data_IF_086101712242
#
_entry.id   IF_086101712242
#
_cell.length_a   1.000
_cell.length_b   1.000
_cell.length_c   1.000
_cell.angle_alpha   90.00
_cell.angle_beta   90.00
_cell.angle_gamma   90.00
#
_symmetry.space_group_name_H-M   'P 1'
#
loop_
_entity.id
_entity.type
_entity.pdbx_description
1 polymer ?
2 non-polymer ?
3 non-polymer ?
4 non-polymer ?
5 non-polymer ?
6 water ?
#
# COMPACT_ATOMS: atom_id res chain seq x y z
N UNK A 6 21.56 -20.28 -20.63
CA UNK A 6 22.37 -20.15 -19.43
C UNK A 6 21.49 -20.11 -18.18
N UNK A 7 20.48 -19.25 -18.20
CA UNK A 7 19.55 -19.11 -17.09
C UNK A 7 18.12 -19.35 -17.57
N UNK A 8 17.41 -20.24 -16.87
CA UNK A 8 16.03 -20.56 -17.20
C UNK A 8 15.09 -19.55 -16.56
N UNK A 9 14.75 -18.50 -17.29
CA UNK A 9 13.80 -17.49 -16.82
C UNK A 9 12.46 -18.15 -16.58
N UNK A 10 12.11 -19.08 -17.47
CA UNK A 10 10.85 -19.79 -17.40
C UNK A 10 10.71 -20.58 -16.10
N UNK A 11 11.79 -21.24 -15.70
CA UNK A 11 11.76 -22.11 -14.53
C UNK A 11 11.61 -21.31 -13.24
N UNK A 12 12.28 -20.17 -13.16
CA UNK A 12 12.25 -19.34 -11.96
C UNK A 12 10.83 -18.88 -11.64
N UNK A 13 10.07 -18.59 -12.69
CA UNK A 13 8.70 -18.14 -12.54
C UNK A 13 7.80 -19.29 -12.06
N UNK A 14 8.14 -20.51 -12.47
CA UNK A 14 7.35 -21.68 -12.10
C UNK A 14 7.53 -22.04 -10.62
N UNK A 15 8.70 -21.73 -10.07
CA UNK A 15 9.00 -22.02 -8.67
C UNK A 15 8.73 -20.79 -7.78
N UNK A 16 8.15 -19.76 -8.35
CA UNK A 16 7.87 -18.53 -7.63
C UNK A 16 6.52 -18.63 -6.91
N UNK A 17 6.50 -18.47 -5.57
CA UNK A 17 5.22 -18.60 -4.86
C UNK A 17 4.24 -17.48 -5.20
N UNK A 18 2.95 -17.81 -5.24
CA UNK A 18 1.91 -16.85 -5.54
C UNK A 18 1.58 -15.99 -4.32
N UNK A 19 1.68 -14.68 -4.50
CA UNK A 19 1.52 -13.74 -3.39
C UNK A 19 0.12 -13.18 -3.25
N UNK A 20 -0.31 -12.98 -2.00
CA UNK A 20 -1.50 -12.21 -1.69
C UNK A 20 -1.08 -11.07 -0.78
N UNK A 21 -1.57 -9.87 -1.06
CA UNK A 21 -1.23 -8.69 -0.27
C UNK A 21 -2.45 -8.18 0.51
N UNK A 22 -2.29 -8.10 1.82
CA UNK A 22 -3.34 -7.59 2.70
C UNK A 22 -2.91 -6.25 3.29
N UNK A 23 -3.71 -5.23 3.00
CA UNK A 23 -3.44 -3.86 3.49
C UNK A 23 -4.35 -3.48 4.65
N UNK A 24 -3.73 -3.15 5.79
CA UNK A 24 -4.47 -2.76 6.98
C UNK A 24 -4.69 -1.25 7.05
N UNK A 25 -5.95 -0.88 7.25
CA UNK A 25 -6.36 0.53 7.26
C UNK A 25 -7.22 0.84 8.47
N UNK A 26 -7.23 2.10 8.89
CA UNK A 26 -8.04 2.53 10.01
C UNK A 26 -7.50 3.76 10.70
N UNK A 27 -8.34 4.37 11.54
CA UNK A 27 -7.94 5.55 12.31
C UNK A 27 -6.80 5.22 13.26
N UNK A 28 -6.19 6.26 13.82
CA UNK A 28 -5.18 6.07 14.86
C UNK A 28 -5.83 5.40 16.06
N UNK A 29 -5.04 4.64 16.81
CA UNK A 29 -5.50 3.98 18.03
C UNK A 29 -6.48 2.83 17.76
N UNK A 30 -6.61 2.45 16.49
CA UNK A 30 -7.54 1.37 16.12
C UNK A 30 -7.02 0.00 16.58
N UNK A 31 -5.70 -0.16 16.59
CA UNK A 31 -5.07 -1.40 17.01
C UNK A 31 -4.45 -2.17 15.87
N UNK A 32 -4.18 -1.48 14.76
CA UNK A 32 -3.61 -2.12 13.58
C UNK A 32 -2.24 -2.73 13.85
N UNK A 33 -1.34 -1.93 14.40
CA UNK A 33 0.03 -2.39 14.68
C UNK A 33 0.02 -3.51 15.72
N UNK A 34 -0.72 -3.31 16.80
CA UNK A 34 -0.86 -4.33 17.83
C UNK A 34 -1.35 -5.65 17.24
N UNK A 35 -2.49 -5.60 16.57
CA UNK A 35 -3.12 -6.80 16.02
C UNK A 35 -2.18 -7.51 15.08
N UNK A 36 -1.52 -6.73 14.24
CA UNK A 36 -0.69 -7.28 13.19
C UNK A 36 0.61 -7.85 13.77
N UNK A 37 1.08 -7.27 14.86
CA UNK A 37 2.21 -7.83 15.59
C UNK A 37 1.83 -9.14 16.26
N UNK A 38 0.62 -9.21 16.80
CA UNK A 38 0.14 -10.40 17.48
C UNK A 38 -0.10 -11.53 16.48
N UNK A 39 -0.56 -11.17 15.28
CA UNK A 39 -0.77 -12.14 14.23
C UNK A 39 0.56 -12.81 13.86
N UNK A 40 1.59 -12.00 13.67
CA UNK A 40 2.92 -12.51 13.32
C UNK A 40 3.43 -13.47 14.39
N UNK A 41 3.17 -13.15 15.65
CA UNK A 41 3.55 -14.02 16.76
C UNK A 41 2.79 -15.34 16.69
N UNK A 42 1.51 -15.27 16.33
CA UNK A 42 0.68 -16.47 16.24
C UNK A 42 1.13 -17.37 15.09
N UNK A 43 1.78 -16.78 14.09
CA UNK A 43 2.30 -17.53 12.95
C UNK A 43 3.75 -17.94 13.18
N UNK A 44 4.21 -17.85 14.43
CA UNK A 44 5.56 -18.29 14.81
C UNK A 44 6.65 -17.58 14.00
N UNK A 45 6.47 -16.28 13.79
CA UNK A 45 7.47 -15.48 13.08
C UNK A 45 8.30 -14.66 14.06
N UNK A 46 7.92 -14.70 15.34
CA UNK A 46 8.67 -14.03 16.40
C UNK A 46 9.09 -15.04 17.44
N UNK A 47 10.39 -15.17 17.66
CA UNK A 47 10.91 -16.12 18.64
C UNK A 47 10.54 -15.69 20.05
N UNK A 48 10.54 -16.66 20.98
CA UNK A 48 10.28 -16.36 22.38
C UNK A 48 11.36 -15.45 22.94
N UNK A 49 12.59 -15.67 22.52
CA UNK A 49 13.72 -14.86 22.99
C UNK A 49 13.56 -13.42 22.51
N UNK A 50 13.20 -13.26 21.25
CA UNK A 50 13.01 -11.94 20.67
C UNK A 50 11.82 -11.25 21.32
N UNK A 51 10.80 -12.03 21.67
CA UNK A 51 9.60 -11.50 22.30
C UNK A 51 9.94 -10.83 23.63
N UNK A 52 10.69 -11.53 24.47
CA UNK A 52 11.02 -11.03 25.81
C UNK A 52 11.80 -9.73 25.75
N UNK A 53 12.61 -9.56 24.70
CA UNK A 53 13.35 -8.32 24.49
C UNK A 53 12.41 -7.17 24.14
N UNK A 54 11.31 -7.49 23.45
CA UNK A 54 10.34 -6.48 23.03
C UNK A 54 9.52 -5.97 24.20
N UNK A 55 9.27 -6.83 25.19
CA UNK A 55 8.49 -6.46 26.36
C UNK A 55 9.30 -5.50 27.24
N UNK A 56 10.63 -5.64 27.17
CA UNK A 56 11.54 -4.76 27.88
C UNK A 56 11.54 -3.36 27.26
N UNK A 57 11.62 -3.30 25.93
CA UNK A 57 11.54 -2.03 25.22
C UNK A 57 10.22 -1.34 25.54
N UNK A 58 9.14 -2.11 25.56
CA UNK A 58 7.81 -1.59 25.81
C UNK A 58 7.66 -1.08 27.24
N UNK A 59 8.43 -1.65 28.16
CA UNK A 59 8.41 -1.21 29.55
C UNK A 59 8.99 0.19 29.71
N UNK A 60 9.99 0.51 28.88
CA UNK A 60 10.64 1.81 28.95
C UNK A 60 9.85 2.92 28.24
N UNK A 61 8.84 2.53 27.49
CA UNK A 61 8.02 3.50 26.75
C UNK A 61 6.75 3.85 27.52
N UNK A 62 5.98 4.78 26.96
CA UNK A 62 4.71 5.19 27.54
C UNK A 62 3.78 3.99 27.72
N UNK A 63 3.41 3.66 28.97
CA UNK A 63 2.55 2.48 29.15
C UNK A 63 1.11 2.72 28.72
N UNK A 64 0.80 3.96 28.35
CA UNK A 64 -0.53 4.31 27.87
C UNK A 64 -0.68 4.00 26.37
N UNK A 65 0.45 3.96 25.67
CA UNK A 65 0.44 3.78 24.21
C UNK A 65 1.08 2.47 23.77
N UNK A 66 1.98 1.94 24.57
CA UNK A 66 2.83 0.83 24.13
C UNK A 66 2.39 -0.55 24.64
N UNK A 67 2.68 -1.56 23.83
CA UNK A 67 2.62 -2.96 24.25
C UNK A 67 3.66 -3.74 23.45
N UNK A 68 3.85 -5.01 23.79
CA UNK A 68 4.96 -5.78 23.22
C UNK A 68 4.75 -6.18 21.75
N UNK A 69 3.50 -6.17 21.28
CA UNK A 69 3.22 -6.58 19.90
C UNK A 69 3.41 -5.42 18.91
N UNK A 70 2.92 -4.24 19.25
CA UNK A 70 2.98 -3.11 18.33
C UNK A 70 4.41 -2.63 18.11
N UNK A 71 5.28 -2.84 19.09
CA UNK A 71 6.68 -2.43 18.95
C UNK A 71 7.40 -3.28 17.91
N UNK A 72 6.79 -4.41 17.52
CA UNK A 72 7.32 -5.20 16.42
C UNK A 72 7.22 -4.41 15.12
N UNK A 73 6.12 -3.69 14.95
CA UNK A 73 5.88 -2.92 13.74
C UNK A 73 6.38 -1.48 13.91
N UNK A 74 6.13 -0.91 15.08
CA UNK A 74 6.67 0.39 15.41
C UNK A 74 8.10 0.20 15.88
N UNK A 75 8.98 -0.11 14.93
CA UNK A 75 10.34 -0.54 15.24
C UNK A 75 11.39 0.56 15.04
N UNK A 76 10.93 1.76 14.70
CA UNK A 76 11.82 2.90 14.55
C UNK A 76 11.90 3.66 15.87
N UNK A 77 13.03 4.32 16.10
CA UNK A 77 13.25 5.07 17.33
C UNK A 77 12.21 6.18 17.46
N UNK A 78 11.84 6.78 16.34
CA UNK A 78 10.94 7.92 16.34
C UNK A 78 9.48 7.52 16.58
N UNK A 79 9.11 6.32 16.16
CA UNK A 79 7.73 5.85 16.36
C UNK A 79 7.51 5.36 17.78
N UNK A 80 8.57 4.85 18.39
CA UNK A 80 8.50 4.34 19.76
C UNK A 80 8.41 5.48 20.76
N UNK A 81 9.13 6.57 20.50
CA UNK A 81 9.09 7.74 21.37
C UNK A 81 7.76 8.49 21.21
N UNK A 82 7.23 8.50 19.99
CA UNK A 82 5.96 9.17 19.72
C UNK A 82 4.75 8.33 20.14
N UNK A 83 4.88 7.01 20.04
CA UNK A 83 3.84 6.10 20.50
C UNK A 83 2.77 5.79 19.47
N UNK A 84 3.09 6.02 18.19
CA UNK A 84 2.18 5.67 17.10
C UNK A 84 2.94 5.53 15.78
N UNK A 85 2.32 4.85 14.82
CA UNK A 85 2.97 4.58 13.54
C UNK A 85 3.07 5.83 12.69
N UNK A 86 4.16 5.94 11.94
CA UNK A 86 4.42 7.08 11.06
C UNK A 86 4.78 6.61 9.66
N UNK A 87 5.33 5.41 9.57
CA UNK A 87 5.76 4.85 8.29
C UNK A 87 5.02 3.55 8.00
N UNK A 88 4.72 3.32 6.72
CA UNK A 88 4.11 2.06 6.31
C UNK A 88 5.13 0.93 6.45
N UNK A 89 4.66 -0.24 6.88
CA UNK A 89 5.51 -1.41 6.99
C UNK A 89 5.03 -2.52 6.06
N UNK A 90 5.96 -3.15 5.37
CA UNK A 90 5.65 -4.26 4.47
C UNK A 90 6.34 -5.53 4.96
N UNK A 91 5.55 -6.52 5.35
CA UNK A 91 6.05 -7.80 5.84
C UNK A 91 5.57 -8.94 4.97
N UNK A 92 6.52 -9.70 4.40
CA UNK A 92 6.20 -10.88 3.62
C UNK A 92 6.40 -12.14 4.45
N UNK A 93 5.35 -12.96 4.52
CA UNK A 93 5.36 -14.18 5.31
C UNK A 93 5.32 -15.40 4.41
N UNK A 94 6.16 -16.37 4.72
CA UNK A 94 6.19 -17.63 3.98
C UNK A 94 6.57 -18.76 4.92
N UNK A 95 5.60 -19.62 5.24
CA UNK A 95 5.85 -20.74 6.12
C UNK A 95 4.82 -21.86 5.93
N UNK A 96 4.90 -22.88 6.77
CA UNK A 96 4.07 -24.07 6.63
C UNK A 96 2.69 -23.91 7.26
N UNK A 97 2.36 -22.68 7.64
CA UNK A 97 1.02 -22.36 8.14
C UNK A 97 0.16 -21.77 7.03
N UNK A 98 0.82 -21.44 5.92
CA UNK A 98 0.14 -20.89 4.74
C UNK A 98 -0.04 -21.99 3.69
N UNK A 99 -0.88 -21.72 2.67
CA UNK A 99 -0.99 -22.66 1.56
C UNK A 99 0.36 -22.86 0.87
N UNK A 100 0.68 -24.09 0.45
CA UNK A 100 1.94 -24.35 -0.26
C UNK A 100 2.15 -23.45 -1.48
N UNK A 101 3.40 -23.06 -1.72
CA UNK A 101 3.77 -22.22 -2.86
C UNK A 101 3.10 -20.85 -2.81
N UNK A 102 2.93 -20.31 -1.60
CA UNK A 102 2.29 -19.02 -1.43
C UNK A 102 3.09 -18.11 -0.51
N UNK A 103 2.84 -16.81 -0.62
CA UNK A 103 3.33 -15.83 0.35
C UNK A 103 2.20 -14.90 0.74
N UNK A 104 2.18 -14.51 2.02
CA UNK A 104 1.20 -13.57 2.53
C UNK A 104 1.91 -12.27 2.90
N UNK A 105 1.62 -11.20 2.16
CA UNK A 105 2.18 -9.90 2.45
C UNK A 105 1.22 -9.07 3.29
N UNK A 106 1.69 -8.70 4.49
CA UNK A 106 0.92 -7.86 5.40
C UNK A 106 1.48 -6.44 5.41
N UNK A 107 0.61 -5.46 5.20
CA UNK A 107 1.04 -4.06 5.15
C UNK A 107 0.36 -3.21 6.22
N UNK A 108 1.18 -2.62 7.09
CA UNK A 108 0.70 -1.72 8.12
C UNK A 108 0.74 -0.29 7.60
N UNK A 109 -0.22 0.53 8.02
CA UNK A 109 -0.27 1.92 7.61
C UNK A 109 -0.61 2.81 8.79
N UNK A 110 -0.12 4.06 8.77
CA UNK A 110 -0.41 4.98 9.88
C UNK A 110 -1.84 5.50 9.82
N UNK A 111 -2.45 5.69 10.99
CA UNK A 111 -3.81 6.21 11.09
C UNK A 111 -3.88 7.69 11.44
N UNK A 112 -2.91 8.18 12.20
CA UNK A 112 -2.87 9.60 12.55
C UNK A 112 -2.86 10.44 11.29
N UNK A 113 -3.80 11.37 11.21
CA UNK A 113 -4.19 11.99 9.95
C UNK A 113 -3.01 12.57 9.18
N UNK A 114 -2.04 13.16 9.89
CA UNK A 114 -0.90 13.77 9.23
C UNK A 114 -0.13 12.73 8.41
N UNK A 115 0.17 11.61 9.02
CA UNK A 115 0.97 10.56 8.38
C UNK A 115 0.11 9.66 7.51
N UNK A 116 -1.19 9.64 7.77
CA UNK A 116 -2.14 8.97 6.90
C UNK A 116 -2.13 9.62 5.52
N UNK A 117 -2.22 10.95 5.51
CA UNK A 117 -2.22 11.72 4.27
C UNK A 117 -0.89 11.61 3.53
N UNK A 118 0.19 11.32 4.27
CA UNK A 118 1.51 11.19 3.68
C UNK A 118 1.71 9.86 2.97
N UNK A 119 1.24 8.77 3.60
CA UNK A 119 1.65 7.43 3.22
C UNK A 119 0.52 6.47 2.85
N UNK A 120 -0.60 6.54 3.56
CA UNK A 120 -1.60 5.48 3.48
C UNK A 120 -2.34 5.47 2.15
N UNK A 121 -2.79 6.63 1.69
CA UNK A 121 -3.50 6.72 0.42
C UNK A 121 -2.60 6.21 -0.71
N UNK A 122 -1.33 6.58 -0.66
CA UNK A 122 -0.38 6.15 -1.67
C UNK A 122 -0.07 4.65 -1.58
N UNK A 123 -0.15 4.09 -0.38
CA UNK A 123 0.10 2.67 -0.20
C UNK A 123 -0.96 1.85 -0.93
N UNK A 124 -2.19 2.35 -0.95
CA UNK A 124 -3.29 1.69 -1.64
C UNK A 124 -3.00 1.65 -3.15
N UNK A 125 -2.47 2.74 -3.68
CA UNK A 125 -2.21 2.85 -5.11
C UNK A 125 -0.90 2.18 -5.51
N UNK A 126 0.06 2.12 -4.58
CA UNK A 126 1.39 1.60 -4.89
C UNK A 126 1.40 0.06 -4.87
N UNK A 127 0.78 -0.52 -3.86
CA UNK A 127 0.92 -1.95 -3.61
C UNK A 127 -0.25 -2.78 -4.16
N UNK A 128 -1.33 -2.10 -4.54
CA UNK A 128 -2.44 -2.74 -5.26
C UNK A 128 -2.87 -4.05 -4.58
N UNK A 129 -3.30 -3.95 -3.31
CA UNK A 129 -3.64 -5.12 -2.49
C UNK A 129 -4.91 -5.84 -2.95
N UNK A 130 -4.90 -7.17 -2.89
CA UNK A 130 -6.08 -7.97 -3.22
C UNK A 130 -7.10 -7.89 -2.10
N UNK A 131 -6.62 -7.60 -0.89
CA UNK A 131 -7.46 -7.56 0.31
C UNK A 131 -7.23 -6.28 1.12
N UNK A 132 -8.33 -5.64 1.50
CA UNK A 132 -8.29 -4.55 2.45
C UNK A 132 -8.74 -5.07 3.82
N UNK A 133 -8.07 -4.62 4.87
CA UNK A 133 -8.49 -4.95 6.23
C UNK A 133 -8.71 -3.66 7.00
N UNK A 134 -9.99 -3.34 7.21
CA UNK A 134 -10.38 -2.13 7.92
C UNK A 134 -10.54 -2.43 9.40
N UNK A 135 -9.66 -1.84 10.21
CA UNK A 135 -9.65 -2.09 11.65
C UNK A 135 -10.39 -0.98 12.37
N UNK A 136 -11.32 -1.37 13.24
CA UNK A 136 -12.19 -0.42 13.92
C UNK A 136 -12.23 -0.65 15.43
N UNK A 137 -12.07 0.44 16.17
CA UNK A 137 -12.12 0.40 17.62
C UNK A 137 -13.58 0.41 18.09
N UNK A 138 -13.99 -0.68 18.73
CA UNK A 138 -15.38 -0.84 19.16
C UNK A 138 -15.58 -0.49 20.63
N UNK A 139 -14.54 0.01 21.27
CA UNK A 139 -14.64 0.44 22.66
C UNK A 139 -15.71 1.52 22.79
N UNK A 140 -16.23 1.70 24.00
CA UNK A 140 -17.28 2.69 24.24
C UNK A 140 -16.77 4.08 23.93
N UNK A 141 -17.65 4.88 23.33
CA UNK A 141 -17.39 6.29 23.01
C UNK A 141 -16.40 6.49 21.85
N UNK A 142 -15.49 5.55 21.66
CA UNK A 142 -14.51 5.66 20.56
C UNK A 142 -15.22 5.55 19.21
N UNK A 143 -16.09 4.56 19.08
CA UNK A 143 -16.83 4.33 17.85
C UNK A 143 -17.72 5.51 17.50
N UNK A 144 -18.39 6.06 18.51
CA UNK A 144 -19.30 7.19 18.30
C UNK A 144 -18.54 8.45 17.86
N UNK A 145 -17.34 8.62 18.39
CA UNK A 145 -16.51 9.79 18.05
C UNK A 145 -15.86 9.69 16.67
N UNK A 146 -15.86 8.48 16.09
CA UNK A 146 -15.07 8.24 14.89
C UNK A 146 -15.91 8.32 13.61
N UNK A 147 -17.14 8.81 13.72
CA UNK A 147 -17.99 9.02 12.55
C UNK A 147 -18.64 10.40 12.57
N UNK A 148 -17.81 11.43 12.62
CA UNK A 148 -18.28 12.81 12.59
C UNK A 148 -18.43 13.31 11.15
N UNK A 149 -19.67 13.29 10.66
CA UNK A 149 -19.98 13.84 9.36
C UNK A 149 -19.59 12.94 8.20
N UNK A 150 -19.91 13.37 6.97
CA UNK A 150 -19.66 12.61 5.74
C UNK A 150 -18.18 12.45 5.39
N UNK A 151 -17.31 13.25 6.01
CA UNK A 151 -15.89 13.23 5.68
C UNK A 151 -15.00 12.70 6.80
N UNK A 152 -15.57 11.91 7.71
CA UNK A 152 -14.75 11.29 8.75
C UNK A 152 -13.72 10.38 8.11
N UNK A 153 -12.64 10.10 8.84
CA UNK A 153 -11.49 9.41 8.26
C UNK A 153 -11.84 8.01 7.74
N UNK A 154 -12.78 7.34 8.39
CA UNK A 154 -13.20 6.01 7.96
C UNK A 154 -13.90 6.08 6.61
N UNK A 155 -14.74 7.10 6.40
CA UNK A 155 -15.44 7.25 5.13
C UNK A 155 -14.48 7.67 4.02
N UNK A 156 -13.43 8.39 4.37
CA UNK A 156 -12.43 8.81 3.39
C UNK A 156 -11.71 7.59 2.82
N UNK A 157 -11.42 6.63 3.69
CA UNK A 157 -10.85 5.36 3.24
C UNK A 157 -11.82 4.68 2.27
N UNK A 158 -13.08 4.60 2.68
CA UNK A 158 -14.10 3.94 1.86
C UNK A 158 -14.33 4.66 0.53
N UNK A 159 -14.20 5.99 0.53
CA UNK A 159 -14.35 6.77 -0.69
C UNK A 159 -13.27 6.44 -1.73
N UNK A 160 -12.21 5.76 -1.30
CA UNK A 160 -11.17 5.30 -2.21
C UNK A 160 -11.37 3.83 -2.57
N UNK A 161 -11.36 2.96 -1.56
CA UNK A 161 -11.31 1.52 -1.80
C UNK A 161 -12.62 0.95 -2.33
N UNK A 162 -13.73 1.69 -2.16
CA UNK A 162 -15.02 1.24 -2.67
C UNK A 162 -15.15 1.42 -4.19
N UNK A 163 -14.30 2.27 -4.76
CA UNK A 163 -14.50 2.73 -6.13
C UNK A 163 -13.31 2.48 -7.07
N UNK A 164 -12.19 2.01 -6.52
CA UNK A 164 -11.03 1.70 -7.34
C UNK A 164 -11.30 0.50 -8.25
N UNK A 165 -10.77 0.55 -9.46
CA UNK A 165 -10.92 -0.53 -10.44
C UNK A 165 -12.38 -0.83 -10.76
N UNK A 166 -13.09 0.18 -11.25
CA UNK A 166 -14.46 -0.01 -11.71
C UNK A 166 -14.47 -0.92 -12.94
N UNK A 167 -15.62 -1.54 -13.20
CA UNK A 167 -15.80 -2.49 -14.29
C UNK A 167 -15.18 -3.85 -13.96
N UNK A 168 -14.56 -3.95 -12.79
CA UNK A 168 -14.13 -5.23 -12.23
C UNK A 168 -13.06 -5.95 -13.08
N UNK A 169 -13.37 -7.19 -13.49
CA UNK A 169 -12.40 -8.22 -13.92
C UNK A 169 -11.74 -8.84 -12.69
N UNK A 170 -11.92 -8.19 -11.54
CA UNK A 170 -11.56 -8.74 -10.24
C UNK A 170 -12.62 -8.25 -9.27
N UNK A 171 -12.77 -8.91 -8.13
CA UNK A 171 -13.74 -8.47 -7.14
C UNK A 171 -13.07 -8.11 -5.82
N UNK A 172 -13.63 -7.10 -5.19
CA UNK A 172 -13.07 -6.55 -3.96
C UNK A 172 -13.17 -7.55 -2.82
N UNK A 173 -12.20 -7.47 -1.92
CA UNK A 173 -12.22 -8.26 -0.69
C UNK A 173 -11.91 -7.37 0.50
N UNK A 174 -12.94 -7.10 1.30
CA UNK A 174 -12.82 -6.25 2.48
C UNK A 174 -13.16 -7.04 3.73
N UNK A 175 -12.19 -7.13 4.65
CA UNK A 175 -12.45 -7.69 5.97
C UNK A 175 -12.51 -6.55 6.96
N UNK A 176 -13.64 -6.42 7.66
CA UNK A 176 -13.78 -5.43 8.72
C UNK A 176 -13.54 -6.10 10.06
N UNK A 177 -12.45 -5.72 10.71
CA UNK A 177 -12.12 -6.25 12.03
C UNK A 177 -12.71 -5.35 13.12
N UNK A 178 -13.71 -5.89 13.79
CA UNK A 178 -14.32 -5.22 14.93
C UNK A 178 -13.45 -5.46 16.17
N UNK A 179 -12.48 -4.56 16.36
CA UNK A 179 -11.38 -4.78 17.28
C UNK A 179 -11.64 -4.27 18.70
N UNK A 180 -10.77 -4.67 19.63
CA UNK A 180 -10.86 -4.27 21.04
C UNK A 180 -12.17 -4.75 21.65
N UNK A 181 -12.63 -5.92 21.22
CA UNK A 181 -13.86 -6.50 21.73
C UNK A 181 -13.75 -6.79 23.22
N UNK A 182 -12.52 -6.94 23.72
CA UNK A 182 -12.28 -7.20 25.14
C UNK A 182 -12.66 -6.00 26.00
N UNK A 183 -12.49 -4.79 25.47
CA UNK A 183 -12.80 -3.58 26.22
C UNK A 183 -14.31 -3.35 26.36
N UNK A 184 -15.10 -4.22 25.72
CA UNK A 184 -16.56 -4.14 25.85
C UNK A 184 -17.12 -5.51 26.26
N UNK A 185 -16.23 -6.41 26.66
CA UNK A 185 -16.62 -7.74 27.12
C UNK A 185 -17.51 -8.45 26.10
N UNK A 186 -17.22 -8.23 24.83
CA UNK A 186 -17.95 -8.83 23.72
C UNK A 186 -19.46 -8.54 23.82
N UNK A 187 -19.76 -7.29 24.11
CA UNK A 187 -21.13 -6.78 24.13
C UNK A 187 -21.83 -7.14 22.81
N UNK A 188 -22.71 -8.14 22.87
CA UNK A 188 -23.34 -8.68 21.66
C UNK A 188 -24.14 -7.62 20.91
N UNK A 189 -24.99 -6.92 21.65
CA UNK A 189 -25.84 -5.88 21.09
C UNK A 189 -25.01 -4.79 20.44
N UNK A 190 -23.92 -4.41 21.10
CA UNK A 190 -23.06 -3.34 20.63
C UNK A 190 -22.33 -3.73 19.34
N UNK A 191 -21.76 -4.93 19.32
CA UNK A 191 -21.07 -5.42 18.12
C UNK A 191 -22.03 -5.58 16.95
N UNK A 192 -23.25 -6.04 17.24
CA UNK A 192 -24.26 -6.19 16.20
C UNK A 192 -24.67 -4.83 15.65
N UNK A 193 -24.82 -3.85 16.55
CA UNK A 193 -25.17 -2.49 16.15
C UNK A 193 -24.10 -1.92 15.21
N UNK A 194 -22.85 -1.95 15.65
CA UNK A 194 -21.74 -1.43 14.86
C UNK A 194 -21.69 -2.12 13.51
N UNK A 195 -21.81 -3.44 13.51
CA UNK A 195 -21.83 -4.20 12.26
C UNK A 195 -23.01 -3.79 11.39
N UNK A 196 -24.18 -3.61 12.00
CA UNK A 196 -25.38 -3.22 11.26
C UNK A 196 -25.19 -1.88 10.59
N UNK A 197 -24.61 -0.94 11.34
CA UNK A 197 -24.36 0.41 10.83
C UNK A 197 -23.42 0.40 9.63
N UNK A 198 -22.33 -0.34 9.72
CA UNK A 198 -21.33 -0.36 8.65
C UNK A 198 -21.85 -1.10 7.44
N UNK A 199 -22.58 -2.19 7.67
CA UNK A 199 -23.17 -2.97 6.59
C UNK A 199 -24.08 -2.11 5.72
N UNK A 200 -24.88 -1.26 6.36
CA UNK A 200 -25.77 -0.36 5.64
C UNK A 200 -25.01 0.64 4.78
N UNK A 201 -24.04 1.33 5.39
CA UNK A 201 -23.25 2.34 4.70
C UNK A 201 -22.51 1.73 3.51
N UNK A 202 -21.85 0.61 3.74
CA UNK A 202 -21.09 -0.06 2.69
C UNK A 202 -21.98 -0.39 1.50
N UNK A 203 -23.18 -0.88 1.79
CA UNK A 203 -24.10 -1.31 0.74
C UNK A 203 -24.82 -0.14 0.08
N UNK A 204 -25.37 0.75 0.89
CA UNK A 204 -26.22 1.82 0.38
C UNK A 204 -25.42 2.99 -0.19
N UNK A 205 -24.32 3.34 0.47
CA UNK A 205 -23.56 4.52 0.09
C UNK A 205 -22.34 4.21 -0.77
N UNK A 206 -21.76 3.03 -0.60
CA UNK A 206 -20.51 2.68 -1.27
C UNK A 206 -20.64 1.45 -2.17
N UNK A 207 -21.86 0.93 -2.26
CA UNK A 207 -22.23 -0.04 -3.28
C UNK A 207 -21.49 -1.38 -3.17
N UNK A 208 -21.12 -1.76 -1.96
CA UNK A 208 -20.52 -3.07 -1.71
C UNK A 208 -21.59 -4.15 -1.78
N UNK A 209 -21.22 -5.33 -2.27
CA UNK A 209 -22.10 -6.49 -2.27
C UNK A 209 -21.63 -7.49 -1.23
N UNK A 210 -22.56 -8.28 -0.69
CA UNK A 210 -22.29 -9.20 0.41
C UNK A 210 -21.04 -10.06 0.21
N UNK A 211 -20.86 -10.59 -0.99
CA UNK A 211 -19.73 -11.47 -1.27
C UNK A 211 -18.39 -10.75 -1.16
N UNK A 212 -18.42 -9.42 -1.26
CA UNK A 212 -17.19 -8.64 -1.31
C UNK A 212 -16.63 -8.30 0.07
N UNK A 213 -17.40 -8.55 1.13
CA UNK A 213 -16.92 -8.21 2.47
C UNK A 213 -17.52 -9.06 3.57
N UNK A 214 -16.90 -8.99 4.75
CA UNK A 214 -17.34 -9.73 5.92
C UNK A 214 -16.83 -9.10 7.21
N UNK A 215 -17.54 -9.32 8.30
CA UNK A 215 -17.15 -8.78 9.59
C UNK A 215 -16.55 -9.87 10.47
N UNK A 216 -15.54 -9.51 11.26
CA UNK A 216 -14.94 -10.44 12.21
C UNK A 216 -14.62 -9.69 13.51
N UNK A 217 -15.26 -10.08 14.62
CA UNK A 217 -14.89 -9.50 15.91
C UNK A 217 -13.58 -10.07 16.42
N UNK A 218 -12.79 -9.27 17.13
CA UNK A 218 -11.52 -9.74 17.63
C UNK A 218 -10.92 -8.82 18.68
N UNK A 219 -9.83 -9.29 19.27
CA UNK A 219 -8.97 -8.50 20.13
C UNK A 219 -7.52 -8.71 19.72
N UNK A 220 -6.92 -7.70 19.10
CA UNK A 220 -5.57 -7.82 18.61
C UNK A 220 -4.56 -7.91 19.75
N UNK A 221 -4.91 -7.30 20.89
CA UNK A 221 -4.03 -7.32 22.05
C UNK A 221 -4.03 -8.69 22.71
N UNK A 222 -5.21 -9.23 22.98
CA UNK A 222 -5.34 -10.53 23.63
C UNK A 222 -5.26 -11.68 22.62
N UNK A 223 -5.41 -11.36 21.34
CA UNK A 223 -5.32 -12.37 20.29
C UNK A 223 -6.61 -13.14 20.07
N UNK A 224 -7.69 -12.70 20.72
CA UNK A 224 -8.97 -13.37 20.62
C UNK A 224 -9.49 -13.40 19.18
N UNK A 225 -9.72 -14.60 18.68
CA UNK A 225 -10.29 -14.82 17.35
C UNK A 225 -9.37 -14.40 16.20
N UNK A 226 -8.07 -14.33 16.47
CA UNK A 226 -7.10 -14.06 15.41
C UNK A 226 -6.78 -15.33 14.65
N UNK A 227 -6.64 -16.45 15.38
CA UNK A 227 -6.39 -17.73 14.74
C UNK A 227 -6.95 -18.88 15.55
N UNK A 228 -6.85 -20.09 15.01
CA UNK A 228 -7.42 -21.31 15.59
C UNK A 228 -8.84 -21.09 16.10
N UNK A 242 -14.40 -16.64 34.33
CA UNK A 242 -13.44 -17.45 33.61
C UNK A 242 -13.44 -17.05 32.15
N UNK A 243 -13.82 -15.80 31.90
CA UNK A 243 -14.07 -15.33 30.54
C UNK A 243 -13.35 -14.03 30.20
N UNK A 244 -12.06 -14.15 29.88
CA UNK A 244 -11.36 -13.14 29.10
C UNK A 244 -10.40 -13.91 28.19
N UNK A 245 -10.08 -13.34 27.03
CA UNK A 245 -9.35 -14.06 25.99
C UNK A 245 -10.19 -15.23 25.46
N UNK A 246 -11.51 -15.10 25.65
CA UNK A 246 -12.47 -16.10 25.18
C UNK A 246 -13.20 -15.56 23.96
N UNK A 247 -13.71 -16.47 23.14
CA UNK A 247 -14.65 -16.11 22.09
C UNK A 247 -16.03 -16.58 22.55
N UNK A 248 -16.99 -15.64 22.69
CA UNK A 248 -18.29 -15.99 23.30
C UNK A 248 -19.03 -17.08 22.54
N UNK A 249 -19.89 -17.80 23.26
CA UNK A 249 -20.60 -18.95 22.72
C UNK A 249 -21.46 -18.59 21.51
N UNK A 250 -22.00 -17.38 21.50
CA UNK A 250 -22.94 -16.99 20.45
C UNK A 250 -22.25 -16.70 19.12
N UNK A 251 -20.98 -16.32 19.15
CA UNK A 251 -20.25 -16.08 17.91
C UNK A 251 -19.92 -17.40 17.21
N UNK A 252 -20.35 -17.52 15.96
CA UNK A 252 -20.11 -18.74 15.20
C UNK A 252 -19.54 -18.42 13.82
N UNK A 253 -18.91 -17.26 13.71
CA UNK A 253 -18.19 -16.89 12.51
C UNK A 253 -16.77 -17.40 12.53
N UNK A 254 -16.00 -17.13 11.47
CA UNK A 254 -14.62 -17.62 11.36
C UNK A 254 -13.60 -16.75 12.09
N UNK A 255 -12.39 -17.27 12.24
CA UNK A 255 -11.28 -16.48 12.78
C UNK A 255 -10.68 -15.63 11.67
N UNK A 256 -9.91 -14.61 12.04
CA UNK A 256 -9.28 -13.74 11.07
C UNK A 256 -8.37 -14.53 10.13
N UNK A 257 -7.46 -15.31 10.70
CA UNK A 257 -6.46 -16.01 9.89
C UNK A 257 -7.07 -17.10 9.00
N UNK A 258 -8.17 -17.69 9.44
CA UNK A 258 -8.85 -18.69 8.64
C UNK A 258 -9.34 -18.07 7.34
N UNK A 259 -9.82 -16.84 7.42
CA UNK A 259 -10.30 -16.14 6.24
C UNK A 259 -9.15 -15.67 5.37
N UNK A 260 -8.05 -15.26 5.99
CA UNK A 260 -6.83 -14.93 5.26
C UNK A 260 -6.36 -16.15 4.48
N UNK A 261 -6.35 -17.31 5.14
CA UNK A 261 -5.90 -18.54 4.51
C UNK A 261 -6.69 -18.85 3.25
N UNK A 262 -8.01 -18.79 3.36
CA UNK A 262 -8.88 -19.07 2.23
C UNK A 262 -8.63 -18.10 1.06
N UNK A 263 -8.43 -16.83 1.39
CA UNK A 263 -8.18 -15.82 0.37
C UNK A 263 -6.87 -16.10 -0.38
N UNK A 264 -5.82 -16.44 0.36
CA UNK A 264 -4.54 -16.81 -0.26
C UNK A 264 -4.75 -18.01 -1.17
N UNK A 265 -5.49 -19.00 -0.66
CA UNK A 265 -5.74 -20.24 -1.38
C UNK A 265 -6.50 -19.99 -2.68
N UNK A 266 -7.59 -19.23 -2.59
CA UNK A 266 -8.40 -18.93 -3.76
C UNK A 266 -7.64 -18.04 -4.76
N UNK A 267 -6.60 -17.37 -4.27
CA UNK A 267 -5.77 -16.53 -5.12
C UNK A 267 -4.83 -17.38 -5.97
N UNK A 268 -4.63 -18.64 -5.57
CA UNK A 268 -3.74 -19.55 -6.28
C UNK A 268 -4.18 -19.72 -7.73
N UNK A 269 -5.49 -19.86 -7.94
CA UNK A 269 -6.03 -20.03 -9.28
C UNK A 269 -6.11 -18.68 -10.00
N UNK A 270 -4.96 -18.04 -10.18
CA UNK A 270 -4.88 -16.74 -10.83
C UNK A 270 -3.99 -16.82 -12.07
N UNK A 271 -4.42 -16.19 -13.15
CA UNK A 271 -3.68 -16.22 -14.40
C UNK A 271 -2.40 -15.40 -14.27
N UNK A 272 -1.27 -16.04 -14.53
CA UNK A 272 0.04 -15.41 -14.41
C UNK A 272 0.60 -15.05 -15.79
N UNK A 273 0.67 -13.75 -16.08
CA UNK A 273 1.11 -13.26 -17.39
C UNK A 273 2.48 -12.59 -17.34
N UNK A 274 3.32 -13.01 -16.40
CA UNK A 274 4.61 -12.37 -16.17
C UNK A 274 5.49 -12.31 -17.41
N UNK A 275 5.56 -13.41 -18.17
CA UNK A 275 6.42 -13.48 -19.35
C UNK A 275 6.03 -12.46 -20.41
N UNK A 276 4.74 -12.12 -20.45
CA UNK A 276 4.23 -11.14 -21.40
C UNK A 276 4.48 -9.71 -20.94
N UNK A 277 4.52 -9.52 -19.64
CA UNK A 277 4.61 -8.20 -19.05
C UNK A 277 5.95 -7.50 -19.33
N UNK A 278 5.92 -6.18 -19.58
CA UNK A 278 7.16 -5.41 -19.62
C UNK A 278 7.65 -5.12 -18.21
N UNK A 279 8.96 -4.96 -18.01
CA UNK A 279 9.46 -4.69 -16.68
C UNK A 279 9.18 -3.26 -16.25
N UNK A 280 8.53 -3.12 -15.11
CA UNK A 280 8.29 -1.83 -14.48
C UNK A 280 8.48 -1.98 -12.99
N UNK A 281 9.21 -1.04 -12.40
CA UNK A 281 9.47 -1.06 -10.98
C UNK A 281 9.36 0.33 -10.39
N UNK A 282 8.89 0.40 -9.15
CA UNK A 282 8.79 1.66 -8.43
C UNK A 282 9.90 1.74 -7.40
N UNK A 283 10.61 2.86 -7.40
CA UNK A 283 11.67 3.11 -6.43
C UNK A 283 11.08 3.55 -5.10
N UNK A 284 11.18 2.67 -4.10
CA UNK A 284 10.63 2.94 -2.77
C UNK A 284 11.65 3.71 -1.93
N UNK A 285 12.93 3.54 -2.25
CA UNK A 285 14.00 4.14 -1.49
C UNK A 285 15.26 4.16 -2.33
N UNK A 286 16.07 5.20 -2.16
CA UNK A 286 17.29 5.37 -2.94
C UNK A 286 18.43 5.93 -2.10
N UNK A 287 19.63 5.40 -2.32
CA UNK A 287 20.82 5.85 -1.62
C UNK A 287 22.06 5.68 -2.48
N UNK A 288 22.78 6.77 -2.72
CA UNK A 288 24.02 6.75 -3.47
C UNK A 288 25.19 6.39 -2.55
N UNK A 289 25.92 5.35 -2.90
CA UNK A 289 27.08 4.95 -2.11
C UNK A 289 28.15 6.04 -2.14
N UNK A 290 28.74 6.31 -0.99
CA UNK A 290 29.74 7.38 -0.85
C UNK A 290 31.14 6.80 -0.66
N UNK A 291 32.17 7.56 -1.08
CA UNK A 291 32.07 8.85 -1.76
C UNK A 291 31.78 8.70 -3.25
N UNK A 292 31.21 9.75 -3.85
CA UNK A 292 30.89 9.73 -5.28
C UNK A 292 32.15 9.64 -6.14
N UNK A 293 31.99 9.17 -7.38
CA UNK A 293 33.12 8.95 -8.28
C UNK A 293 32.69 9.04 -9.74
N UNK A 294 33.62 8.71 -10.64
CA UNK A 294 33.34 8.72 -12.08
C UNK A 294 32.27 7.71 -12.42
N UNK A 295 32.36 6.53 -11.80
CA UNK A 295 31.30 5.53 -11.87
C UNK A 295 30.69 5.42 -10.48
N UNK A 296 29.36 5.51 -10.40
CA UNK A 296 28.68 5.49 -9.12
C UNK A 296 27.73 4.30 -8.99
N UNK A 297 27.47 3.93 -7.75
CA UNK A 297 26.60 2.80 -7.44
C UNK A 297 25.45 3.28 -6.56
N UNK A 298 24.24 3.11 -7.08
CA UNK A 298 23.03 3.50 -6.37
C UNK A 298 22.29 2.26 -5.87
N UNK A 299 22.05 2.22 -4.56
CA UNK A 299 21.26 1.14 -3.97
C UNK A 299 19.79 1.54 -3.96
N UNK A 300 18.98 0.82 -4.73
CA UNK A 300 17.56 1.11 -4.85
C UNK A 300 16.72 0.04 -4.18
N UNK A 301 15.77 0.46 -3.35
CA UNK A 301 14.71 -0.44 -2.90
C UNK A 301 13.60 -0.35 -3.94
N UNK A 302 13.36 -1.46 -4.63
CA UNK A 302 12.45 -1.47 -5.78
C UNK A 302 11.26 -2.40 -5.59
N UNK A 303 10.06 -1.86 -5.73
CA UNK A 303 8.85 -2.67 -5.83
C UNK A 303 8.58 -2.97 -7.29
N UNK A 304 8.57 -4.24 -7.65
CA UNK A 304 8.35 -4.64 -9.03
C UNK A 304 6.87 -4.59 -9.36
N UNK A 305 6.49 -3.71 -10.27
CA UNK A 305 5.08 -3.54 -10.65
C UNK A 305 4.63 -4.53 -11.71
N UNK A 306 5.53 -4.88 -12.61
CA UNK A 306 5.23 -5.84 -13.66
C UNK A 306 6.51 -6.43 -14.23
N UNK A 307 6.36 -7.52 -14.98
CA UNK A 307 7.48 -8.15 -15.66
C UNK A 307 8.52 -8.71 -14.73
N UNK A 308 9.77 -8.73 -15.19
CA UNK A 308 10.87 -9.28 -14.41
C UNK A 308 12.18 -8.56 -14.71
N UNK A 309 13.10 -8.65 -13.75
CA UNK A 309 14.43 -8.05 -13.87
C UNK A 309 15.46 -9.06 -13.38
N UNK A 310 16.55 -9.21 -14.13
CA UNK A 310 17.64 -10.08 -13.70
C UNK A 310 18.96 -9.32 -13.69
N UNK A 311 19.88 -9.78 -12.85
CA UNK A 311 21.17 -9.13 -12.69
C UNK A 311 21.92 -9.05 -14.00
N UNK A 312 22.63 -7.95 -14.21
CA UNK A 312 23.43 -7.75 -15.41
C UNK A 312 22.69 -7.01 -16.51
N UNK A 313 21.37 -6.92 -16.40
CA UNK A 313 20.58 -6.23 -17.41
C UNK A 313 20.76 -4.72 -17.35
N UNK A 314 20.60 -4.06 -18.49
CA UNK A 314 20.64 -2.61 -18.55
C UNK A 314 19.25 -2.07 -18.27
N UNK A 315 19.20 -0.97 -17.51
CA UNK A 315 17.94 -0.36 -17.09
C UNK A 315 17.94 1.15 -17.29
N UNK A 316 16.74 1.74 -17.24
CA UNK A 316 16.58 3.19 -17.25
C UNK A 316 15.90 3.66 -15.96
N UNK A 317 16.46 4.67 -15.33
CA UNK A 317 15.85 5.30 -14.16
C UNK A 317 15.30 6.66 -14.56
N UNK A 318 13.99 6.82 -14.45
CA UNK A 318 13.35 8.08 -14.82
C UNK A 318 12.90 8.84 -13.58
N UNK A 319 13.45 10.03 -13.40
CA UNK A 319 13.14 10.84 -12.22
C UNK A 319 11.89 11.68 -12.42
N UNK A 320 11.39 12.22 -11.32
CA UNK A 320 10.23 13.10 -11.35
C UNK A 320 10.67 14.50 -11.78
N UNK A 321 11.94 14.81 -11.50
CA UNK A 321 12.58 15.96 -12.14
C UNK A 321 12.48 15.77 -13.64
N UNK A 322 11.77 16.68 -14.29
CA UNK A 322 11.18 16.46 -15.63
C UNK A 322 12.09 15.76 -16.64
N UNK A 323 13.35 16.17 -16.74
CA UNK A 323 14.20 15.74 -17.84
C UNK A 323 15.03 14.49 -17.52
N UNK A 324 15.55 14.41 -16.30
CA UNK A 324 16.63 13.47 -15.99
C UNK A 324 16.25 12.01 -16.23
N UNK A 325 17.17 11.29 -16.84
CA UNK A 325 17.04 9.88 -17.11
C UNK A 325 18.43 9.26 -17.03
N UNK A 326 18.55 8.15 -16.31
CA UNK A 326 19.86 7.52 -16.10
C UNK A 326 19.90 6.11 -16.64
N UNK A 327 20.90 5.86 -17.48
CA UNK A 327 21.18 4.53 -17.98
C UNK A 327 22.20 3.86 -17.06
N UNK A 328 21.91 2.63 -16.66
CA UNK A 328 22.80 1.90 -15.79
C UNK A 328 22.61 0.40 -15.94
N UNK A 329 23.42 -0.35 -15.20
CA UNK A 329 23.36 -1.80 -15.24
C UNK A 329 23.10 -2.33 -13.83
N UNK A 330 22.31 -3.40 -13.74
CA UNK A 330 22.06 -4.06 -12.47
C UNK A 330 23.31 -4.83 -12.06
N UNK A 331 24.02 -4.30 -11.08
CA UNK A 331 25.24 -4.95 -10.57
C UNK A 331 24.89 -6.21 -9.79
N UNK A 332 23.95 -6.08 -8.86
CA UNK A 332 23.50 -7.22 -8.06
C UNK A 332 22.13 -6.92 -7.46
N UNK A 333 21.47 -7.96 -6.96
CA UNK A 333 20.18 -7.82 -6.29
C UNK A 333 20.13 -8.66 -5.03
N UNK A 334 19.50 -8.12 -3.99
CA UNK A 334 19.38 -8.79 -2.70
C UNK A 334 17.94 -8.68 -2.18
N UNK A 335 17.58 -9.56 -1.26
CA UNK A 335 16.30 -9.43 -0.57
C UNK A 335 16.30 -8.16 0.27
N UNK A 336 15.17 -7.46 0.29
CA UNK A 336 15.06 -6.23 1.06
C UNK A 336 14.96 -6.54 2.54
N UNK A 337 15.57 -5.68 3.36
CA UNK A 337 15.55 -5.86 4.81
C UNK A 337 14.12 -5.71 5.33
N UNK A 338 13.69 -6.69 6.13
CA UNK A 338 12.31 -6.82 6.55
C UNK A 338 12.24 -6.86 8.09
N UNK A 339 11.07 -6.52 8.63
CA UNK A 339 10.87 -6.57 10.08
C UNK A 339 11.13 -7.97 10.61
N UNK A 340 10.75 -8.98 9.82
CA UNK A 340 11.10 -10.35 10.14
C UNK A 340 12.52 -10.65 9.68
N UNK A 341 13.23 -11.50 10.41
CA UNK A 341 14.59 -11.88 10.07
C UNK A 341 14.62 -12.55 8.70
N UNK A 342 15.42 -12.01 7.79
CA UNK A 342 15.58 -12.59 6.46
C UNK A 342 17.07 -12.62 6.08
N UNK A 343 17.36 -13.26 4.95
CA UNK A 343 18.73 -13.37 4.46
C UNK A 343 19.03 -12.34 3.38
N UNK A 344 19.67 -11.25 3.79
CA UNK A 344 20.02 -10.17 2.87
C UNK A 344 21.45 -10.30 2.36
N UNK A 345 22.13 -11.38 2.76
CA UNK A 345 23.51 -11.62 2.31
C UNK A 345 23.57 -12.17 0.89
N UNK A 346 22.70 -13.14 0.58
CA UNK A 346 22.72 -13.80 -0.71
C UNK A 346 22.17 -12.93 -1.85
N UNK A 347 22.70 -13.17 -3.05
CA UNK A 347 22.27 -12.45 -4.24
C UNK A 347 21.14 -13.19 -4.95
N UNK A 348 20.20 -12.44 -5.50
CA UNK A 348 19.10 -13.00 -6.27
C UNK A 348 19.35 -12.79 -7.76
N UNK A 349 19.02 -13.80 -8.56
CA UNK A 349 19.23 -13.73 -10.00
C UNK A 349 18.08 -13.04 -10.70
N UNK A 350 16.87 -13.24 -10.19
CA UNK A 350 15.66 -12.75 -10.83
C UNK A 350 14.69 -12.13 -9.84
N UNK A 351 14.12 -10.98 -10.21
CA UNK A 351 13.07 -10.35 -9.44
C UNK A 351 11.77 -10.43 -10.20
N UNK A 352 10.68 -10.71 -9.49
CA UNK A 352 9.37 -10.89 -10.12
C UNK A 352 8.29 -10.07 -9.41
N UNK A 353 7.30 -9.63 -10.18
CA UNK A 353 6.10 -9.02 -9.62
C UNK A 353 5.49 -9.95 -8.56
N UNK A 354 5.20 -9.46 -7.33
CA UNK A 354 5.40 -8.13 -6.73
C UNK A 354 6.54 -8.08 -5.72
N UNK A 355 7.67 -8.73 -6.02
CA UNK A 355 8.80 -8.74 -5.11
C UNK A 355 9.28 -7.33 -4.81
N UNK A 356 9.75 -7.12 -3.58
CA UNK A 356 10.48 -5.92 -3.22
C UNK A 356 11.94 -6.32 -3.02
N UNK A 357 12.83 -5.70 -3.80
CA UNK A 357 14.25 -6.05 -3.77
C UNK A 357 15.16 -4.86 -3.57
N UNK A 358 16.35 -5.11 -3.03
CA UNK A 358 17.43 -4.16 -3.08
C UNK A 358 18.13 -4.37 -4.42
N UNK A 359 18.24 -3.32 -5.21
CA UNK A 359 18.85 -3.40 -6.53
C UNK A 359 19.98 -2.39 -6.63
N UNK A 360 21.21 -2.90 -6.72
CA UNK A 360 22.38 -2.04 -6.85
C UNK A 360 22.63 -1.73 -8.31
N UNK A 361 22.54 -0.45 -8.66
CA UNK A 361 22.66 0.00 -10.05
C UNK A 361 24.01 0.68 -10.27
N UNK A 362 24.65 0.33 -11.38
CA UNK A 362 25.94 0.90 -11.78
C UNK A 362 25.73 1.94 -12.89
N UNK A 363 26.11 3.18 -12.61
CA UNK A 363 25.89 4.29 -13.54
C UNK A 363 27.17 5.05 -13.86
N UNK A 364 27.52 5.08 -15.14
CA UNK A 364 28.67 5.84 -15.62
C UNK A 364 28.30 7.31 -15.79
N UNK A 365 29.06 8.20 -15.16
CA UNK A 365 28.83 9.63 -15.32
C UNK A 365 29.30 10.14 -16.68
N UNK A 366 28.40 10.79 -17.40
CA UNK A 366 28.74 11.41 -18.68
C UNK A 366 29.53 12.69 -18.43
N UNK A 367 29.07 13.46 -17.46
CA UNK A 367 29.64 14.77 -17.15
C UNK A 367 30.52 14.71 -15.91
N UNK A 368 31.08 15.85 -15.55
CA UNK A 368 31.85 15.99 -14.33
C UNK A 368 31.02 15.54 -13.14
N UNK A 369 31.51 14.53 -12.42
CA UNK A 369 30.71 13.87 -11.40
C UNK A 369 30.54 14.68 -10.12
N UNK A 370 31.33 15.74 -9.96
CA UNK A 370 31.25 16.56 -8.76
C UNK A 370 30.24 17.69 -8.91
N UNK A 371 30.22 18.29 -10.09
CA UNK A 371 29.35 19.43 -10.35
C UNK A 371 27.89 18.98 -10.38
N UNK A 372 27.60 17.99 -11.22
CA UNK A 372 26.24 17.47 -11.38
C UNK A 372 26.08 16.11 -10.72
N UNK A 373 25.29 16.08 -9.65
CA UNK A 373 24.93 14.83 -8.99
C UNK A 373 23.44 14.55 -9.15
N UNK A 374 23.13 13.31 -9.54
CA UNK A 374 21.76 12.90 -9.79
C UNK A 374 20.95 12.84 -8.51
N UNK A 375 19.65 13.09 -8.64
CA UNK A 375 18.72 13.01 -7.52
C UNK A 375 17.58 12.03 -7.85
N UNK A 376 17.70 10.83 -7.30
CA UNK A 376 16.70 9.80 -7.50
C UNK A 376 15.86 9.73 -6.23
N UNK A 377 14.55 9.94 -6.38
CA UNK A 377 13.64 10.06 -5.24
C UNK A 377 12.59 8.96 -5.23
N UNK A 378 11.87 8.83 -4.11
CA UNK A 378 10.78 7.86 -4.01
C UNK A 378 9.73 8.16 -5.04
N UNK A 379 9.16 7.12 -5.63
CA UNK A 379 8.10 7.29 -6.61
C UNK A 379 8.63 7.30 -8.03
N UNK A 380 9.94 7.41 -8.18
CA UNK A 380 10.56 7.31 -9.50
C UNK A 380 10.44 5.88 -9.98
N UNK A 381 10.46 5.68 -11.29
CA UNK A 381 10.29 4.35 -11.86
C UNK A 381 11.57 3.86 -12.51
N UNK A 382 11.68 2.54 -12.61
CA UNK A 382 12.79 1.91 -13.29
C UNK A 382 12.24 0.92 -14.31
N UNK A 383 12.79 0.96 -15.52
CA UNK A 383 12.38 0.07 -16.59
C UNK A 383 13.61 -0.51 -17.29
N UNK A 384 13.40 -1.51 -18.13
CA UNK A 384 14.49 -2.06 -18.93
C UNK A 384 14.90 -0.99 -19.95
N UNK A 385 16.19 -0.95 -20.27
CA UNK A 385 16.70 0.07 -21.17
C UNK A 385 16.15 -0.08 -22.58
N UNK A 386 15.70 1.04 -23.14
CA UNK A 386 15.26 1.09 -24.52
C UNK A 386 16.46 1.45 -25.39
N UNK A 387 17.46 0.57 -25.37
CA UNK A 387 18.77 0.83 -25.97
C UNK A 387 18.73 0.96 -27.49
N UNK A 388 19.69 1.71 -28.04
CA UNK A 388 19.85 1.87 -29.48
C UNK A 388 21.21 1.30 -29.93
N UNK A 397 7.12 -2.53 -30.17
CA UNK A 397 7.16 -3.31 -28.95
C UNK A 397 7.81 -2.56 -27.79
N UNK A 398 8.58 -1.52 -28.11
CA UNK A 398 9.24 -0.72 -27.10
C UNK A 398 8.22 -0.09 -26.15
N UNK A 399 8.56 -0.05 -24.87
CA UNK A 399 7.62 0.41 -23.85
C UNK A 399 7.32 1.90 -23.96
N UNK A 400 6.04 2.24 -23.96
CA UNK A 400 5.61 3.63 -24.05
C UNK A 400 5.67 4.30 -22.69
N UNK A 401 6.48 5.34 -22.58
CA UNK A 401 6.62 6.09 -21.34
C UNK A 401 6.30 7.56 -21.57
N UNK A 402 5.44 8.12 -20.71
CA UNK A 402 5.00 9.49 -20.84
C UNK A 402 5.44 10.33 -19.66
N UNK A 403 5.80 11.59 -19.94
CA UNK A 403 6.13 12.56 -18.90
C UNK A 403 5.12 13.71 -18.99
N UNK A 404 4.16 13.72 -18.08
CA UNK A 404 3.00 14.58 -18.20
C UNK A 404 2.95 15.73 -17.19
N UNK A 405 2.74 16.94 -17.70
CA UNK A 405 2.43 18.10 -16.87
C UNK A 405 0.94 18.40 -16.97
N UNK A 406 0.41 18.35 -18.19
CA UNK A 406 -1.03 18.39 -18.42
C UNK A 406 -1.54 16.95 -18.46
N UNK A 407 -2.40 16.60 -17.51
CA UNK A 407 -2.82 15.22 -17.33
C UNK A 407 -4.32 15.05 -17.54
N UNK A 408 -4.69 14.21 -18.49
CA UNK A 408 -6.08 13.87 -18.73
C UNK A 408 -6.49 12.72 -17.81
N UNK A 409 -7.60 12.87 -17.11
CA UNK A 409 -8.07 11.88 -16.15
C UNK A 409 -9.48 11.40 -16.46
N UNK A 410 -9.66 10.08 -16.42
CA UNK A 410 -11.00 9.48 -16.49
C UNK A 410 -11.47 9.19 -15.08
N UNK A 411 -12.32 10.07 -14.55
CA UNK A 411 -12.76 10.00 -13.17
C UNK A 411 -14.24 9.70 -13.04
N UNK A 412 -14.63 9.25 -11.86
CA UNK A 412 -16.03 9.11 -11.50
C UNK A 412 -16.24 9.64 -10.08
N UNK A 413 -17.17 10.57 -9.92
CA UNK A 413 -17.54 11.05 -8.60
C UNK A 413 -18.75 10.28 -8.08
N UNK A 414 -19.01 10.42 -6.78
CA UNK A 414 -20.22 9.90 -6.18
C UNK A 414 -20.80 11.00 -5.29
N UNK A 415 -20.82 10.80 -3.98
CA UNK A 415 -21.30 11.84 -3.08
C UNK A 415 -20.31 13.00 -3.02
N UNK A 416 -20.82 14.21 -3.25
CA UNK A 416 -19.99 15.41 -3.23
C UNK A 416 -20.69 16.51 -2.43
N UNK A 417 -20.08 16.93 -1.33
CA UNK A 417 -20.63 17.97 -0.48
C UNK A 417 -20.78 19.27 -1.24
N UNK A 418 -19.70 19.69 -1.89
CA UNK A 418 -19.69 20.92 -2.69
C UNK A 418 -19.12 20.63 -4.08
N UNK A 419 -19.72 21.22 -5.13
CA UNK A 419 -19.13 21.05 -6.47
C UNK A 419 -17.71 21.60 -6.56
N UNK A 420 -16.91 21.04 -7.44
CA UNK A 420 -15.53 21.50 -7.64
C UNK A 420 -15.45 22.30 -8.93
N UNK A 421 -15.25 23.61 -8.79
CA UNK A 421 -15.22 24.50 -9.94
C UNK A 421 -13.90 24.43 -10.69
N UNK A 422 -13.90 24.89 -11.93
CA UNK A 422 -12.68 25.03 -12.71
C UNK A 422 -11.71 25.96 -11.99
N UNK A 423 -10.43 25.74 -12.18
CA UNK A 423 -9.40 26.56 -11.55
C UNK A 423 -9.13 26.15 -10.12
N UNK A 424 -9.85 25.16 -9.62
CA UNK A 424 -9.64 24.65 -8.26
C UNK A 424 -8.27 23.97 -8.14
N UNK A 425 -7.65 24.15 -6.98
CA UNK A 425 -6.42 23.44 -6.66
C UNK A 425 -6.76 22.13 -5.98
N UNK A 426 -6.18 21.04 -6.48
CA UNK A 426 -6.43 19.70 -5.97
C UNK A 426 -5.11 18.97 -5.75
N UNK A 427 -5.17 17.83 -5.09
CA UNK A 427 -4.02 16.94 -5.00
C UNK A 427 -4.28 15.69 -5.82
N UNK A 428 -3.32 15.34 -6.67
CA UNK A 428 -3.42 14.15 -7.51
C UNK A 428 -2.55 13.04 -6.96
N UNK A 429 -3.20 11.99 -6.44
CA UNK A 429 -2.49 10.82 -5.96
C UNK A 429 -2.34 9.81 -7.10
N UNK A 430 -1.10 9.40 -7.35
CA UNK A 430 -0.81 8.40 -8.38
C UNK A 430 0.40 7.58 -7.98
N UNK A 431 0.22 6.27 -7.89
CA UNK A 431 1.28 5.37 -7.47
C UNK A 431 1.81 5.79 -6.09
N UNK A 432 3.08 6.19 -6.01
CA UNK A 432 3.69 6.54 -4.73
C UNK A 432 3.80 8.06 -4.52
N UNK A 433 3.28 8.85 -5.46
CA UNK A 433 3.40 10.31 -5.40
C UNK A 433 2.05 11.01 -5.24
N UNK A 434 2.09 12.20 -4.65
CA UNK A 434 0.94 13.10 -4.61
C UNK A 434 1.38 14.52 -4.95
N UNK A 435 0.73 15.14 -5.93
CA UNK A 435 1.11 16.45 -6.42
C UNK A 435 -0.06 17.41 -6.51
N UNK A 436 0.19 18.66 -6.15
CA UNK A 436 -0.81 19.70 -6.31
C UNK A 436 -1.06 19.95 -7.79
N UNK A 437 -2.33 20.00 -8.17
CA UNK A 437 -2.72 20.25 -9.56
C UNK A 437 -3.85 21.27 -9.63
N UNK A 438 -3.99 21.88 -10.81
CA UNK A 438 -5.07 22.83 -11.06
C UNK A 438 -6.05 22.21 -12.06
N UNK A 439 -7.33 22.25 -11.71
CA UNK A 439 -8.37 21.78 -12.60
C UNK A 439 -8.57 22.79 -13.73
N UNK A 440 -8.17 22.41 -14.94
CA UNK A 440 -8.12 23.36 -16.06
C UNK A 440 -9.14 23.10 -17.16
N UNK A 441 -9.76 21.92 -17.18
CA UNK A 441 -10.77 21.63 -18.19
C UNK A 441 -11.65 20.42 -17.84
N UNK A 442 -12.92 20.54 -18.21
CA UNK A 442 -13.87 19.43 -18.12
C UNK A 442 -14.37 19.11 -19.53
N UNK A 443 -13.90 17.99 -20.07
CA UNK A 443 -14.18 17.64 -21.46
C UNK A 443 -15.62 17.17 -21.69
N UNK A 444 -16.10 17.38 -22.91
CA UNK A 444 -17.39 16.87 -23.33
C UNK A 444 -18.59 17.67 -22.84
N UNK A 445 -18.34 18.76 -22.13
CA UNK A 445 -19.42 19.59 -21.59
C UNK A 445 -18.96 21.01 -21.33
N UNK A 446 -19.91 21.94 -21.32
CA UNK A 446 -19.63 23.33 -20.98
C UNK A 446 -19.75 23.56 -19.48
N UNK A 447 -19.87 22.48 -18.72
CA UNK A 447 -19.97 22.57 -17.27
C UNK A 447 -18.77 23.27 -16.68
N UNK A 448 -19.02 24.09 -15.66
CA UNK A 448 -17.98 24.87 -15.01
C UNK A 448 -17.54 24.23 -13.70
N UNK A 449 -18.08 23.05 -13.41
CA UNK A 449 -17.78 22.38 -12.15
C UNK A 449 -17.97 20.87 -12.24
N UNK A 450 -17.23 20.15 -11.40
CA UNK A 450 -17.43 18.72 -11.21
C UNK A 450 -18.55 18.53 -10.21
N UNK A 451 -19.47 17.61 -10.51
CA UNK A 451 -20.69 17.46 -9.74
C UNK A 451 -20.84 16.06 -9.13
N UNK A 452 -21.78 15.90 -8.18
CA UNK A 452 -22.03 14.59 -7.56
C UNK A 452 -22.44 13.52 -8.56
N UNK A 453 -21.96 12.30 -8.34
CA UNK A 453 -22.38 11.13 -9.11
C UNK A 453 -22.26 11.30 -10.62
N UNK A 454 -21.06 11.66 -11.08
CA UNK A 454 -20.77 11.81 -12.50
C UNK A 454 -19.62 10.92 -12.93
N UNK A 455 -19.56 10.66 -14.22
CA UNK A 455 -18.41 10.01 -14.84
C UNK A 455 -17.88 10.93 -15.93
N UNK A 456 -16.72 11.54 -15.68
CA UNK A 456 -16.20 12.60 -16.52
C UNK A 456 -14.83 12.30 -17.11
N UNK A 457 -14.48 13.06 -18.14
CA UNK A 457 -13.11 13.15 -18.61
C UNK A 457 -12.64 14.56 -18.27
N UNK A 458 -11.49 14.65 -17.59
CA UNK A 458 -11.03 15.91 -17.00
C UNK A 458 -9.54 16.12 -17.27
N UNK A 459 -9.12 17.37 -17.29
CA UNK A 459 -7.70 17.72 -17.42
C UNK A 459 -7.21 18.51 -16.22
N UNK A 460 -6.11 18.05 -15.63
CA UNK A 460 -5.46 18.76 -14.53
C UNK A 460 -4.03 19.09 -14.93
N UNK A 461 -3.48 20.15 -14.33
CA UNK A 461 -2.14 20.59 -14.65
C UNK A 461 -1.25 20.64 -13.41
N UNK A 462 -0.08 20.01 -13.49
CA UNK A 462 0.91 20.08 -12.42
C UNK A 462 1.27 21.53 -12.12
N UNK A 463 1.19 21.91 -10.85
CA UNK A 463 1.52 23.26 -10.43
C UNK A 463 3.02 23.40 -10.21
N UNK A 464 3.64 22.42 -9.57
CA UNK A 464 5.06 22.49 -9.24
C UNK A 464 5.91 22.65 -10.50
N UNK A 465 6.80 23.65 -10.52
CA UNK A 465 7.69 23.83 -11.69
C UNK A 465 8.67 22.67 -11.86
N UNK A 466 9.07 22.42 -13.11
CA UNK A 466 10.09 21.42 -13.41
C UNK A 466 9.74 20.04 -12.86
N UNK A 467 8.44 19.77 -12.72
CA UNK A 467 7.95 18.47 -12.29
C UNK A 467 7.06 17.89 -13.37
N UNK A 468 7.23 16.60 -13.63
CA UNK A 468 6.37 15.89 -14.59
C UNK A 468 6.04 14.50 -14.06
N UNK A 469 4.80 14.08 -14.27
CA UNK A 469 4.35 12.77 -13.82
C UNK A 469 4.74 11.68 -14.82
N UNK A 470 5.49 10.69 -14.35
CA UNK A 470 5.88 9.56 -15.18
C UNK A 470 4.72 8.57 -15.31
N UNK A 471 4.28 8.34 -16.53
CA UNK A 471 3.17 7.43 -16.78
C UNK A 471 3.55 6.41 -17.84
N UNK A 472 3.36 5.14 -17.51
CA UNK A 472 3.64 4.06 -18.44
C UNK A 472 2.34 3.63 -19.09
N UNK A 473 2.28 3.77 -20.42
CA UNK A 473 1.09 3.38 -21.18
C UNK A 473 1.23 1.93 -21.63
N UNK A 474 0.53 1.05 -20.92
CA UNK A 474 0.56 -0.37 -21.19
C UNK A 474 -0.66 -1.05 -20.60
N UNK A 475 -1.13 -2.11 -21.24
CA UNK A 475 -2.28 -2.85 -20.74
C UNK A 475 -1.98 -3.51 -19.40
N UNK A 476 -0.71 -3.58 -19.04
CA UNK A 476 -0.28 -4.24 -17.82
C UNK A 476 -0.08 -3.28 -16.64
N UNK A 477 -0.43 -2.01 -16.85
CA UNK A 477 -0.31 -0.99 -15.80
C UNK A 477 -1.66 -0.30 -15.60
N UNK A 478 -2.10 -0.21 -14.36
CA UNK A 478 -3.41 0.33 -14.02
C UNK A 478 -3.48 1.86 -14.16
N UNK A 479 -2.52 2.53 -13.54
CA UNK A 479 -2.51 4.00 -13.46
C UNK A 479 -3.75 4.56 -12.77
N UNK A 480 -4.21 3.87 -11.73
CA UNK A 480 -5.28 4.39 -10.88
C UNK A 480 -4.84 5.67 -10.21
N UNK A 481 -5.78 6.58 -10.00
CA UNK A 481 -5.50 7.84 -9.32
C UNK A 481 -6.59 8.18 -8.33
N UNK A 482 -6.29 9.13 -7.45
CA UNK A 482 -7.29 9.69 -6.56
C UNK A 482 -7.13 11.21 -6.55
N UNK A 483 -8.26 11.90 -6.68
CA UNK A 483 -8.29 13.35 -6.58
C UNK A 483 -8.86 13.76 -5.22
N UNK A 484 -8.11 14.60 -4.52
CA UNK A 484 -8.56 15.14 -3.25
C UNK A 484 -8.48 16.66 -3.26
N UNK A 485 -9.10 17.28 -2.26
CA UNK A 485 -8.90 18.71 -2.02
C UNK A 485 -7.55 18.92 -1.36
N UNK A 486 -7.16 20.17 -1.20
CA UNK A 486 -5.90 20.48 -0.52
C UNK A 486 -5.97 20.01 0.93
N UNK A 487 -7.19 19.93 1.45
CA UNK A 487 -7.40 19.46 2.82
C UNK A 487 -7.55 17.93 2.83
N UNK A 488 -7.20 17.29 1.72
CA UNK A 488 -7.13 15.83 1.62
C UNK A 488 -8.49 15.15 1.72
N UNK A 489 -9.54 15.83 1.26
CA UNK A 489 -10.88 15.24 1.19
C UNK A 489 -11.07 14.61 -0.18
N UNK A 490 -11.38 13.32 -0.21
CA UNK A 490 -11.52 12.60 -1.47
C UNK A 490 -12.68 13.16 -2.27
N UNK A 491 -12.38 13.53 -3.52
CA UNK A 491 -13.36 14.08 -4.43
C UNK A 491 -13.77 13.03 -5.46
N UNK A 492 -12.77 12.35 -6.02
CA UNK A 492 -13.01 11.39 -7.07
C UNK A 492 -11.91 10.34 -7.14
N UNK A 493 -12.24 9.21 -7.77
CA UNK A 493 -11.27 8.18 -8.11
C UNK A 493 -11.27 8.07 -9.63
N UNK A 494 -10.18 7.58 -10.20
CA UNK A 494 -10.09 7.48 -11.65
C UNK A 494 -8.83 6.81 -12.15
N UNK A 495 -8.53 7.06 -13.42
CA UNK A 495 -7.34 6.53 -14.07
C UNK A 495 -6.76 7.57 -15.03
N UNK A 496 -5.44 7.58 -15.17
CA UNK A 496 -4.80 8.41 -16.19
C UNK A 496 -5.31 7.98 -17.56
N UNK A 497 -5.84 8.92 -18.33
CA UNK A 497 -6.22 8.66 -19.70
C UNK A 497 -5.06 8.99 -20.62
N UNK A 498 -4.33 7.97 -21.04
CA UNK A 498 -3.16 8.16 -21.89
C UNK A 498 -3.57 8.58 -23.30
N UNK A 499 -4.73 8.11 -23.74
CA UNK A 499 -5.25 8.43 -25.06
C UNK A 499 -6.62 9.07 -24.96
#
# INVERSE_FOLDING_TARGET
GPDSMSIDIHSFIATHPLNLTCLFLGDTNAGKSTLLGHLLYDLNEISMSSMRELQKKSSNLDPSSSNSFKVILDNTKTERENGFSMFKKVIQVENDLLPPSSTLTLIDTPGSIKYFNKETLNSILTFDPEVYVLVIDCNYDSWEKSLDGPNNQIYEILKVISYLNKNSACKKHLIILLNKADLISWDKHRLEMIQSELNYVLKENFQWTDAEFQFIPCSGLLGSNLNKTENITKSKYKSEFDSINYVPEWYEGPTFFSQLYLLVEHNMNKIETTLEEPFVGTILQSSVLQPIAEINYVSLKVLINSGYIQSGQTIEIHTQYEDFHYYGIVSRMKNSKQILETNTKNNISVGLNPDILEVLVKIHNTEDFTKKQFHIRKGDIIIHSRKTNTLSPNLPNTLKLLALRLIKLSIQTHALSDPVDLGSELLLYHNLTHNAVKLVKILGTNDISINPNQSLIVEVEIIEPDFALNVIDSKYITNNIVLTSIDHKVIAVGRIACQ
#
